data_IF_944534076502
#
_entry.id   IF_944534076502
#
_cell.length_a   1.000
_cell.length_b   1.000
_cell.length_c   1.000
_cell.angle_alpha   90.00
_cell.angle_beta   90.00
_cell.angle_gamma   90.00
#
_symmetry.space_group_name_H-M   'P 1'
#
loop_
_entity.id
_entity.type
_entity.pdbx_description
1 polymer ?
#
# COMPACT_ATOMS: atom_id res chain seq x y z
N UNK A 1 6.64 22.77 13.85
CA UNK A 1 8.60 22.57 14.01
C UNK A 1 9.51 22.93 14.06
N UNK A 2 10.13 23.33 14.53
CA UNK A 2 11.37 24.56 14.92
C UNK A 2 11.83 23.70 14.16
N UNK A 3 12.89 24.80 13.20
CA UNK A 3 13.77 25.06 12.20
C UNK A 3 14.89 24.31 12.38
N UNK A 4 15.73 23.56 12.40
CA UNK A 4 16.72 22.94 12.38
C UNK A 4 17.94 24.07 13.71
N UNK A 5 17.74 24.72 12.52
CA UNK A 5 18.77 26.08 12.58
C UNK A 5 18.26 26.70 14.65
N UNK A 6 17.02 26.78 14.95
CA UNK A 6 16.68 27.06 16.04
C UNK A 6 16.66 25.75 17.08
N UNK A 7 16.87 24.86 16.70
CA UNK A 7 17.42 23.86 17.65
C UNK A 7 18.52 23.45 17.79
N UNK A 8 18.97 23.71 16.86
CA UNK A 8 20.92 24.55 17.13
C UNK A 8 20.92 25.46 18.38
N UNK A 9 20.38 26.41 18.10
CA UNK A 9 20.43 27.64 19.28
C UNK A 9 20.07 27.29 20.47
N UNK A 10 18.84 26.89 20.56
CA UNK A 10 18.68 25.91 21.83
C UNK A 10 19.88 25.45 22.22
N UNK A 11 20.41 24.41 21.96
CA UNK A 11 21.13 23.42 22.43
C UNK A 11 22.38 23.88 22.83
N UNK A 12 22.99 25.11 22.06
CA UNK A 12 23.88 25.78 22.29
C UNK A 12 23.98 26.50 23.49
N UNK A 13 22.75 27.35 23.34
CA UNK A 13 22.34 28.23 24.76
C UNK A 13 22.38 27.61 25.76
N UNK A 14 21.91 26.19 25.82
CA UNK A 14 21.73 25.38 27.28
C UNK A 14 23.16 24.60 27.32
N UNK A 15 24.46 24.74 27.23
CA UNK A 15 26.02 24.66 26.74
C UNK A 15 26.41 25.92 27.34
N UNK A 16 25.81 27.16 27.22
CA UNK A 16 26.39 28.68 27.56
C UNK A 16 26.62 29.54 26.92
N UNK A 17 26.90 29.00 25.40
CA UNK A 17 27.02 29.81 24.70
C UNK A 17 25.65 30.98 24.40
N UNK A 18 25.69 32.08 24.48
CA UNK A 18 24.74 32.70 24.41
C UNK A 18 24.39 33.52 22.91
N UNK A 19 24.95 33.33 22.27
CA UNK A 19 25.16 33.86 21.04
C UNK A 19 25.93 33.22 19.90
N UNK A 20 25.60 32.62 19.07
CA UNK A 20 26.39 31.92 18.19
C UNK A 20 26.73 32.97 16.70
N UNK A 21 27.89 33.19 16.47
CA UNK A 21 27.97 34.39 15.68
C UNK A 21 28.57 33.27 14.37
N UNK A 22 28.47 34.37 13.35
CA UNK A 22 29.13 33.87 12.41
C UNK A 22 30.47 32.99 11.87
N UNK A 23 31.73 33.53 12.48
CA UNK A 23 32.74 33.17 13.01
C UNK A 23 33.09 31.20 13.74
N UNK A 24 32.10 31.89 14.87
CA UNK A 24 32.14 30.59 15.57
C UNK A 24 31.01 29.51 14.97
N UNK A 25 30.29 29.67 14.06
CA UNK A 25 29.70 28.42 12.93
C UNK A 25 30.28 28.28 12.04
N UNK A 26 31.20 29.30 11.37
CA UNK A 26 32.09 28.88 10.42
C UNK A 26 33.96 27.98 10.96
N UNK A 27 33.96 28.17 12.24
CA UNK A 27 35.29 27.67 12.48
C UNK A 27 34.56 25.90 13.05
N UNK A 28 33.28 26.02 13.83
CA UNK A 28 32.79 24.62 13.85
C UNK A 28 32.67 23.77 13.12
N UNK A 29 32.14 24.66 11.57
CA UNK A 29 31.88 23.88 10.38
C UNK A 29 33.50 23.06 9.72
N UNK A 30 34.01 24.18 9.95
CA UNK A 30 35.75 24.01 9.18
C UNK A 30 36.08 22.97 10.67
N UNK A 31 35.98 22.43 12.16
CA UNK A 31 36.38 21.61 12.53
C UNK A 31 35.71 20.03 12.58
N UNK A 32 34.05 20.51 12.30
CA UNK A 32 33.15 18.93 11.76
C UNK A 32 34.01 18.67 10.53
N UNK A 33 34.28 19.32 9.55
CA UNK A 33 34.74 19.28 8.49
C UNK A 33 35.84 18.24 8.77
N UNK A 34 37.07 18.86 9.36
CA UNK A 34 37.78 18.17 9.51
C UNK A 34 37.94 16.99 10.25
N UNK A 35 37.11 16.27 11.21
CA UNK A 35 36.87 15.63 11.69
C UNK A 35 35.99 14.90 10.88
N UNK A 36 35.06 14.80 10.59
CA UNK A 36 34.24 13.67 9.53
C UNK A 36 34.36 13.61 8.68
N UNK A 37 35.32 14.77 7.81
CA UNK A 37 35.28 14.60 5.89
C UNK A 37 36.48 13.71 5.83
N UNK A 38 36.36 12.31 6.42
CA UNK A 38 37.78 11.65 6.29
C UNK A 38 36.88 10.37 6.94
N UNK A 39 35.73 10.39 7.81
CA UNK A 39 34.71 9.30 8.11
C UNK A 39 33.42 8.82 7.93
N UNK A 40 33.17 10.13 7.22
CA UNK A 40 31.79 10.48 6.56
C UNK A 40 31.94 11.17 5.00
N UNK A 41 30.82 10.73 4.16
CA UNK A 41 30.23 11.10 2.83
C UNK A 41 29.02 11.27 3.62
N UNK A 42 28.77 12.40 2.70
CA UNK A 42 27.37 13.35 2.25
C UNK A 42 26.98 13.30 0.50
N UNK A 43 26.02 12.68 0.20
CA UNK A 43 25.64 12.94 -1.35
C UNK A 43 24.09 12.90 -1.63
N UNK A 44 23.64 13.97 -2.21
CA UNK A 44 22.12 13.96 -2.84
C UNK A 44 21.79 12.83 -3.20
N UNK A 45 20.73 12.16 -3.07
CA UNK A 45 19.81 11.12 -3.93
C UNK A 45 19.10 11.49 -5.12
N UNK A 46 18.83 10.51 -5.62
CA UNK A 46 17.87 11.18 -6.73
C UNK A 46 16.81 12.23 -6.77
N UNK A 47 16.05 12.14 -5.49
CA UNK A 47 15.18 12.94 -4.86
C UNK A 47 15.27 13.75 -4.03
N UNK A 48 16.89 14.41 -3.93
CA UNK A 48 17.08 15.28 -3.78
C UNK A 48 17.00 15.58 -2.00
N UNK A 49 17.14 14.37 -1.13
CA UNK A 49 17.52 14.08 0.18
C UNK A 49 18.69 13.66 0.32
N UNK A 50 19.37 14.09 1.31
CA UNK A 50 20.61 13.53 1.90
C UNK A 50 21.03 12.27 1.78
N UNK A 51 21.92 11.24 1.25
CA UNK A 51 22.43 10.27 1.91
C UNK A 51 23.62 10.49 2.87
N UNK A 52 24.07 9.92 3.86
CA UNK A 52 25.17 10.07 4.63
C UNK A 52 25.17 9.14 5.34
N UNK A 53 26.75 8.15 4.80
CA UNK A 53 27.33 7.33 4.97
C UNK A 53 28.89 7.16 5.56
N UNK A 54 29.43 6.38 6.09
CA UNK A 54 30.92 6.56 6.80
C UNK A 54 32.03 5.20 5.99
N UNK A 55 33.02 5.78 6.28
CA UNK A 55 34.33 4.73 5.52
C UNK A 55 34.38 3.65 5.87
N UNK A 56 33.68 3.13 7.18
CA UNK A 56 33.08 1.87 7.78
C UNK A 56 32.31 1.19 6.78
N UNK A 57 31.79 1.87 5.83
CA UNK A 57 30.96 1.50 4.72
C UNK A 57 31.58 0.81 3.96
N UNK A 58 32.03 -0.97 4.02
CA UNK A 58 32.64 -1.38 2.96
C UNK A 58 31.48 -1.67 1.53
N UNK A 59 31.77 -1.55 0.30
CA UNK A 59 30.95 -1.75 -0.78
C UNK A 59 30.52 -3.34 -1.16
N UNK A 60 31.52 -3.99 -0.31
CA UNK A 60 31.31 -5.82 -0.65
C UNK A 60 30.14 -5.44 0.53
N UNK A 61 30.02 -4.61 1.92
CA UNK A 61 28.51 -5.48 2.38
C UNK A 61 27.41 -4.75 2.11
N UNK A 62 27.54 -3.34 1.56
CA UNK A 62 26.58 -3.00 0.62
C UNK A 62 26.07 -3.42 -0.37
N UNK A 63 26.66 -4.07 -1.47
CA UNK A 63 26.15 -5.00 -2.50
C UNK A 63 25.71 -6.32 -1.91
N UNK A 64 26.16 -6.98 -0.88
CA UNK A 64 25.90 -8.10 -0.36
C UNK A 64 24.35 -7.37 0.39
N UNK A 65 23.97 -6.78 0.99
CA UNK A 65 22.74 -5.96 2.20
C UNK A 65 21.78 -5.57 0.90
N UNK A 66 22.26 -4.99 -0.22
CA UNK A 66 21.55 -4.35 -1.52
C UNK A 66 20.54 -6.02 -2.36
N UNK A 67 21.70 -7.00 -2.76
CA UNK A 67 21.33 -8.27 -2.83
C UNK A 67 20.48 -8.85 -2.25
N UNK A 68 20.47 -9.44 -1.06
CA UNK A 68 19.89 -9.60 -0.18
C UNK A 68 18.20 -8.92 0.38
N UNK A 69 18.38 -7.69 -0.02
CA UNK A 69 17.13 -6.68 0.13
C UNK A 69 16.22 -7.22 -1.09
N UNK A 70 16.87 -7.24 -2.78
CA UNK A 70 16.09 -7.67 -3.79
C UNK A 70 15.64 -8.95 -4.13
N UNK A 71 16.31 -10.05 -3.16
CA UNK A 71 15.67 -11.35 -3.10
C UNK A 71 14.52 -11.64 -2.42
N UNK A 72 14.78 -10.70 -1.08
CA UNK A 72 13.11 -10.45 -0.49
C UNK A 72 12.21 -10.13 -0.66
N UNK A 73 12.79 -8.62 -1.88
CA UNK A 73 11.67 -8.05 -2.38
C UNK A 73 10.94 -8.96 -3.42
N UNK A 74 11.59 -9.55 -4.38
CA UNK A 74 11.17 -10.38 -5.50
C UNK A 74 10.46 -11.56 -4.61
N UNK A 75 11.08 -12.34 -3.12
CA UNK A 75 9.87 -12.90 -3.32
C UNK A 75 8.64 -13.08 -2.53
N UNK A 76 8.82 -11.78 -2.35
CA UNK A 76 7.45 -11.51 -1.67
C UNK A 76 6.57 -10.96 -2.61
N UNK A 77 7.37 -10.29 -3.87
CA UNK A 77 6.05 -10.28 -4.94
C UNK A 77 5.62 -11.53 -6.03
N UNK A 78 6.40 -12.48 -5.45
CA UNK A 78 6.11 -14.07 -6.03
C UNK A 78 5.14 -14.42 -4.98
N UNK A 79 4.94 -14.49 -3.74
CA UNK A 79 3.95 -14.38 -2.79
C UNK A 79 2.81 -13.77 -3.02
N UNK A 80 2.96 -12.52 -3.34
CA UNK A 80 1.46 -11.61 -3.48
C UNK A 80 0.92 -12.25 -4.48
N UNK A 81 1.41 -12.69 -6.09
CA UNK A 81 0.77 -12.84 -7.06
C UNK A 81 0.23 -14.75 -6.72
N UNK A 82 0.81 -15.42 -6.44
CA UNK A 82 0.35 -16.21 -5.81
C UNK A 82 -1.01 -16.58 -5.00
N UNK A 83 -1.15 -15.40 -3.84
CA UNK A 83 -2.22 -15.23 -3.24
C UNK A 83 -3.44 -14.82 -3.88
N UNK A 84 -2.70 -13.83 -4.97
CA UNK A 84 -4.05 -13.16 -5.61
C UNK A 84 -4.89 -14.59 -6.14
N UNK A 85 -3.64 -15.01 -6.89
CA UNK A 85 -4.43 -16.38 -7.42
C UNK A 85 -5.28 -17.54 -6.60
N UNK A 86 -4.42 -17.65 -6.00
CA UNK A 86 -5.49 -18.37 -4.71
C UNK A 86 -6.43 -17.75 -3.98
N UNK A 87 -6.85 -16.40 -4.12
CA UNK A 87 -7.97 -15.93 -3.60
C UNK A 87 -9.23 -15.77 -4.29
N UNK A 88 -8.44 -16.28 -5.80
CA UNK A 88 -9.28 -15.73 -7.01
C UNK A 88 -10.54 -17.24 -6.65
N UNK A 89 -9.01 -18.41 -6.55
CA UNK A 89 -9.78 -19.86 -6.79
C UNK A 89 -10.61 -19.87 -5.95
N UNK A 90 -10.52 -19.54 -4.22
CA UNK A 90 -12.02 -19.26 -3.39
C UNK A 90 -12.85 -19.00 -3.70
N UNK A 91 -12.75 -17.58 -4.07
CA UNK A 91 -14.40 -16.42 -4.64
C UNK A 91 -15.19 -17.87 -5.90
N UNK A 92 -14.01 -18.36 -6.72
CA UNK A 92 -14.94 -18.73 -7.96
C UNK A 92 -15.39 -20.09 -7.38
N UNK A 93 -14.73 -20.63 -6.69
CA UNK A 93 -15.65 -21.74 -6.09
C UNK A 93 -16.05 -21.93 -5.28
N UNK A 94 -16.51 -20.45 -4.15
CA UNK A 94 -17.78 -20.34 -3.42
C UNK A 94 -18.84 -19.65 -4.46
N UNK A 95 -18.29 -19.42 -5.48
CA UNK A 95 -19.58 -19.32 -6.76
C UNK A 95 -20.34 -20.07 -7.35
N UNK A 96 -19.64 -21.24 -7.35
CA UNK A 96 -19.42 -22.70 -8.12
C UNK A 96 -20.82 -23.54 -6.80
N UNK A 97 -20.00 -23.55 -5.68
CA UNK A 97 -20.99 -23.90 -4.57
C UNK A 97 -22.30 -23.27 -4.41
N UNK A 98 -22.80 -22.15 -4.84
CA UNK A 98 -23.89 -21.85 -4.31
C UNK A 98 -24.68 -21.40 -6.18
N UNK A 99 -24.60 -22.19 -6.86
CA UNK A 99 -25.04 -22.94 -8.24
C UNK A 99 -26.53 -23.09 -7.96
N UNK A 100 -27.30 -22.13 -7.73
CA UNK A 100 -28.51 -22.28 -7.91
C UNK A 100 -29.22 -22.78 -9.25
N UNK A 101 -30.53 -23.66 -9.39
CA UNK A 101 -31.43 -23.61 -10.35
C UNK A 101 -32.52 -22.86 -10.41
N UNK A 102 -32.21 -21.87 -11.24
CA UNK A 102 -32.67 -20.54 -11.29
C UNK A 102 -33.97 -20.90 -12.42
N UNK A 103 -35.38 -20.67 -11.96
CA UNK A 103 -36.44 -20.77 -12.60
C UNK A 103 -37.03 -19.53 -13.20
N UNK A 104 -36.93 -19.79 -14.85
CA UNK A 104 -37.14 -18.62 -15.72
C UNK A 104 -38.78 -18.08 -15.77
N UNK A 105 -39.04 -16.92 -15.39
CA UNK A 105 -38.07 -15.68 -15.38
C UNK A 105 -37.20 -15.83 -14.26
N UNK A 106 -36.61 -15.14 -13.75
CA UNK A 106 -35.87 -14.93 -12.30
C UNK A 106 -36.43 -13.85 -11.47
N UNK A 107 -36.69 -13.69 -10.12
CA UNK A 107 -37.89 -13.02 -9.19
C UNK A 107 -36.86 -12.43 -8.73
N UNK A 108 -36.77 -11.39 -8.41
CA UNK A 108 -35.91 -9.95 -8.16
C UNK A 108 -35.99 -9.69 -6.80
N UNK A 109 -37.14 -10.39 -6.32
CA UNK A 109 -37.01 -10.83 -4.63
C UNK A 109 -36.40 -11.72 -3.75
N UNK A 110 -36.51 -12.67 -4.32
CA UNK A 110 -35.65 -13.96 -3.95
C UNK A 110 -34.40 -13.93 -3.86
N UNK A 111 -33.63 -13.30 -5.73
CA UNK A 111 -32.89 -13.72 -6.39
C UNK A 111 -31.50 -12.20 -5.69
N UNK A 112 -31.77 -11.49 -4.29
CA UNK A 112 -30.89 -10.63 -4.05
C UNK A 112 -29.82 -11.20 -3.78
N UNK A 113 -29.97 -12.26 -3.05
CA UNK A 113 -28.70 -12.90 -2.05
C UNK A 113 -27.32 -13.80 -3.48
N UNK A 114 -27.79 -13.97 -5.03
CA UNK A 114 -27.50 -14.65 -5.49
C UNK A 114 -25.73 -14.13 -5.14
N UNK A 115 -25.47 -12.93 -4.90
CA UNK A 115 -24.16 -12.99 -4.73
C UNK A 115 -23.22 -13.41 -3.30
N UNK A 116 -22.43 -14.23 -3.97
CA UNK A 116 -21.39 -14.47 -2.06
C UNK A 116 -21.44 -13.31 -1.39
N UNK A 117 -20.93 -13.94 -0.01
CA UNK A 117 -20.85 -12.44 0.83
C UNK A 117 -19.05 -11.93 0.60
N UNK A 118 -18.29 -12.86 0.62
CA UNK A 118 -16.99 -13.15 0.32
C UNK A 118 -16.69 -12.61 -1.21
N UNK A 119 -17.52 -12.57 -2.15
CA UNK A 119 -17.08 -11.76 -3.58
C UNK A 119 -17.89 -10.06 -2.95
N UNK A 120 -18.72 -10.47 -2.39
CA UNK A 120 -19.19 -8.92 -2.23
C UNK A 120 -17.88 -8.08 -1.66
N UNK A 121 -17.63 -8.49 -0.33
CA UNK A 121 -16.47 -8.21 0.48
C UNK A 121 -15.07 -7.65 -0.32
N UNK A 122 -14.87 -8.70 -1.45
CA UNK A 122 -13.85 -8.71 -1.60
C UNK A 122 -13.87 -7.29 -3.07
N UNK A 123 -15.31 -7.42 -3.64
CA UNK A 123 -14.91 -6.23 -4.75
C UNK A 123 -15.35 -4.46 -3.85
N UNK A 124 -16.10 -5.04 -2.65
CA UNK A 124 -16.11 -3.35 -1.88
C UNK A 124 -14.34 -3.08 -0.96
N UNK A 125 -14.18 -3.90 -0.92
CA UNK A 125 -12.57 -3.60 -0.63
C UNK A 125 -11.38 -2.90 -1.68
N UNK A 126 -11.67 -3.47 -2.93
CA UNK A 126 -11.48 -3.54 -4.57
C UNK A 126 -11.37 -2.34 -5.00
N UNK A 127 -12.62 -2.00 -4.89
CA UNK A 127 -13.27 -0.24 -4.86
C UNK A 127 -13.10 0.61 -4.00
N UNK A 128 -12.69 0.88 -2.68
CA UNK A 128 -12.74 1.03 -1.90
C UNK A 128 -11.52 1.44 -1.36
N UNK A 129 -10.91 0.24 -1.56
CA UNK A 129 -9.15 0.22 -0.70
C UNK A 129 -9.42 0.01 1.03
N UNK A 130 -10.69 -0.41 1.39
CA UNK A 130 -10.73 -0.40 3.01
C UNK A 130 -11.30 -1.83 3.00
N UNK A 131 -10.71 -2.37 4.09
CA UNK A 131 -10.87 -3.78 4.30
C UNK A 131 -12.21 -3.72 5.42
N UNK A 132 -12.57 -2.92 6.50
CA UNK A 132 -13.73 -3.21 7.14
C UNK A 132 -14.72 -1.58 6.80
N UNK A 133 -15.50 -1.57 6.00
CA UNK A 133 -16.58 -0.07 5.74
C UNK A 133 -17.73 -0.92 5.89
N UNK A 134 -18.41 -0.33 7.48
CA UNK A 134 -19.77 -0.53 8.13
C UNK A 134 -20.74 -0.61 7.55
N UNK A 135 -20.61 0.43 6.45
CA UNK A 135 -21.96 0.30 5.00
C UNK A 135 -21.11 0.88 3.73
N UNK A 136 -21.29 0.33 2.86
CA UNK A 136 -20.51 1.11 1.23
C UNK A 136 -21.67 2.26 1.07
N UNK A 137 -20.91 3.24 0.30
CA UNK A 137 -21.84 4.00 -0.18
C UNK A 137 -22.65 3.43 -1.49
N UNK A 138 -24.13 4.15 -1.26
CA UNK A 138 -24.90 3.30 -2.54
C UNK A 138 -24.10 3.36 -3.77
N UNK A 139 -23.19 4.12 -4.19
CA UNK A 139 -22.18 4.06 -5.50
C UNK A 139 -21.61 3.01 -5.68
N UNK A 140 -21.03 2.45 -4.45
CA UNK A 140 -20.27 1.06 -4.25
C UNK A 140 -20.76 -0.03 -4.16
N UNK A 141 -22.13 0.06 -3.86
CA UNK A 141 -23.15 -1.13 -3.18
C UNK A 141 -23.85 -1.09 -4.67
N UNK A 142 -24.02 -0.66 -5.61
CA UNK A 142 -24.36 -0.55 -7.16
C UNK A 142 -23.63 -1.05 -8.05
N UNK A 143 -22.17 -0.92 -7.84
CA UNK A 143 -21.65 -1.13 -8.26
C UNK A 143 -20.77 -2.79 -7.96
N UNK A 144 -21.06 -2.79 -6.64
CA UNK A 144 -20.72 -4.32 -6.21
C UNK A 144 -21.86 -5.06 -6.92
N UNK A 145 -23.17 -4.64 -6.62
CA UNK A 145 -24.03 -5.45 -7.50
C UNK A 145 -23.84 -5.61 -8.66
N UNK A 146 -23.54 -4.98 -9.54
CA UNK A 146 -23.35 -4.83 -11.19
C UNK A 146 -22.22 -6.11 -11.31
N UNK A 147 -21.17 -5.36 -10.63
CA UNK A 147 -19.98 -6.26 -11.03
C UNK A 147 -20.45 -7.94 -10.57
N UNK A 148 -20.63 -7.98 -9.47
CA UNK A 148 -20.67 -9.42 -8.97
C UNK A 148 -21.69 -9.91 -9.78
N UNK A 149 -23.06 -10.11 -10.28
CA UNK A 149 -23.84 -10.09 -10.76
C UNK A 149 -23.20 -10.69 -12.44
N UNK A 150 -22.05 -9.78 -13.20
CA UNK A 150 -21.47 -10.21 -14.26
C UNK A 150 -20.46 -11.57 -13.56
N UNK A 151 -19.71 -11.24 -12.26
CA UNK A 151 -18.95 -12.38 -12.52
C UNK A 151 -19.78 -13.72 -11.45
N UNK A 152 -20.67 -14.06 -11.39
CA UNK A 152 -21.60 -15.08 -11.24
C UNK A 152 -22.42 -15.90 -11.86
N UNK A 153 -22.49 -14.94 -13.17
CA UNK A 153 -23.19 -15.33 -14.34
C UNK A 153 -21.90 -15.82 -15.21
N UNK A 154 -20.87 -15.56 -15.51
CA UNK A 154 -19.48 -15.87 -16.40
C UNK A 154 -18.82 -16.66 -15.40
N UNK A 155 -18.47 -17.28 -14.10
CA UNK A 155 -18.14 -18.40 -13.68
C UNK A 155 -19.00 -19.35 -13.27
N UNK A 156 -20.54 -19.28 -13.55
CA UNK A 156 -20.88 -20.40 -13.68
C UNK A 156 -21.77 -20.89 -15.16
N UNK A 157 -20.93 -20.14 -16.17
CA UNK A 157 -21.27 -20.01 -17.42
C UNK A 157 -22.28 -19.83 -18.08
N UNK A 158 -23.37 -18.92 -16.77
CA UNK A 158 -24.52 -18.70 -17.23
C UNK A 158 -26.07 -19.47 -16.61
N UNK A 159 -25.60 -20.32 -16.11
CA UNK A 159 -26.52 -21.25 -15.30
C UNK A 159 -27.39 -20.45 -14.16
N UNK A 160 -26.17 -19.52 -13.72
CA UNK A 160 -26.85 -18.83 -12.85
C UNK A 160 -26.85 -17.25 -13.33
N UNK A 161 -27.98 -16.76 -13.32
CA UNK A 161 -29.00 -15.27 -13.90
C UNK A 161 -29.50 -14.43 -13.54
N UNK A 162 -28.23 -13.90 -12.53
CA UNK A 162 -28.63 -12.78 -11.44
C UNK A 162 -29.50 -11.71 -11.88
N UNK A 163 -30.46 -11.02 -11.28
CA UNK A 163 -31.44 -10.35 -11.79
C UNK A 163 -30.74 -8.96 -12.09
N UNK A 164 -30.31 -8.58 -13.09
CA UNK A 164 -29.67 -7.32 -13.48
C UNK A 164 -30.83 -6.23 -13.50
N UNK A 165 -30.85 -5.61 -12.04
CA UNK A 165 -31.33 -4.31 -12.29
C UNK A 165 -30.76 -3.02 -12.94
N UNK A 166 -32.13 -3.43 -14.25
CA UNK A 166 -32.00 -2.63 -15.37
C UNK A 166 -32.99 -1.22 -14.28
N UNK A 167 -32.27 -0.14 -13.69
CA UNK A 167 -33.42 0.32 -13.38
C UNK A 167 -32.35 2.01 -14.25
N UNK A 168 -33.36 1.88 -15.34
CA UNK A 168 -33.94 2.97 -15.85
C UNK A 168 -34.81 4.05 -14.60
N UNK A 169 -34.24 4.75 -14.29
CA UNK A 169 -34.82 5.73 -13.64
C UNK A 169 -34.06 7.17 -13.59
#
# INVERSE_FOLDING_TARGET
MATLKQQFEESMSCHGISKVTYSSMKNLHRKLEKELAESIHICPDDSGKLLVYGDSLSKSDLVKRTHALQVELDAMRAQSVELVAKAALLLRNEIKQNETNQTWPPDVEQDKDIIPQSVSKFLQTLLTGKTASPQPSERVERLTNSLGSDLVFAVTGGKTKPPKRLTLE
#
